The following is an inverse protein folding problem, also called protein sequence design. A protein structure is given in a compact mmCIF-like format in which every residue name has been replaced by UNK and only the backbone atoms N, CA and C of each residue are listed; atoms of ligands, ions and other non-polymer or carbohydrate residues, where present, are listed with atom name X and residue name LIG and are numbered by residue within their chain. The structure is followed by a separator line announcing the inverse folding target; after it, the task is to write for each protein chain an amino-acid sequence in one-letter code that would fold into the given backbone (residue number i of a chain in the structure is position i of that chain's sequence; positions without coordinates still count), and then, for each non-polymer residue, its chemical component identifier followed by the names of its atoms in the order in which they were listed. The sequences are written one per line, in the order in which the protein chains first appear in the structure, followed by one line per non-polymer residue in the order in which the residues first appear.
data_IF_580773017828
#
_entry.id   IF_580773017828
#
_cell.length_a   1.000
_cell.length_b   1.000
_cell.length_c   1.000
_cell.angle_alpha   90.00
_cell.angle_beta   90.00
_cell.angle_gamma   90.00
#
_symmetry.space_group_name_H-M   'P 1'
#
loop_
_entity.id
_entity.type
_entity.pdbx_description
1 polymer ?
#
# COMPACT_ATOMS: atom_id res chain seq x y z
N UNK A 1 46.69 17.48 38.75
CA UNK A 1 47.39 17.68 39.97
C UNK A 1 45.98 19.29 40.18
N UNK A 2 45.23 18.09 41.92
CA UNK A 2 44.17 18.76 41.59
C UNK A 2 45.01 19.68 42.90
N UNK A 3 44.00 21.30 42.93
CA UNK A 3 44.76 22.13 43.72
C UNK A 3 44.22 21.58 45.21
N UNK A 4 45.23 21.53 46.17
CA UNK A 4 44.59 21.15 47.44
C UNK A 4 44.29 22.55 48.73
N UNK A 5 44.57 23.64 47.94
CA UNK A 5 44.46 24.66 48.84
C UNK A 5 42.89 25.68 48.59
N UNK A 6 41.84 25.74 49.50
CA UNK A 6 40.79 26.05 49.92
C UNK A 6 41.27 27.45 50.19
N UNK A 7 41.00 29.27 49.30
CA UNK A 7 40.74 30.13 49.72
C UNK A 7 41.66 30.27 51.18
N UNK A 8 42.51 30.61 51.96
CA UNK A 8 42.85 31.68 52.51
C UNK A 8 43.40 30.68 53.77
N UNK A 9 44.06 28.67 53.66
CA UNK A 9 44.48 28.26 54.84
C UNK A 9 45.37 26.94 54.39
N UNK A 10 45.97 26.61 55.35
CA UNK A 10 45.92 24.99 55.31
C UNK A 10 44.85 23.88 56.03
N UNK A 11 44.47 23.60 55.17
CA UNK A 11 43.71 22.29 55.46
C UNK A 11 43.53 22.09 56.83
N UNK A 12 42.97 21.85 57.41
CA UNK A 12 42.61 21.07 59.08
C UNK A 12 42.79 19.61 58.89
N UNK A 13 43.54 18.81 59.53
CA UNK A 13 43.35 17.48 59.90
C UNK A 13 42.04 16.89 60.01
N UNK A 14 41.18 17.94 60.60
CA UNK A 14 39.32 17.40 60.41
C UNK A 14 38.58 17.58 59.28
N UNK A 15 39.15 18.31 58.02
CA UNK A 15 38.45 19.28 56.74
C UNK A 15 39.24 17.48 55.87
N UNK A 16 40.34 17.20 56.38
CA UNK A 16 41.17 15.98 55.51
C UNK A 16 40.24 14.77 55.75
N UNK A 17 40.29 14.42 57.23
CA UNK A 17 39.33 13.55 57.60
C UNK A 17 37.87 13.45 56.97
N UNK A 18 37.23 14.36 57.00
CA UNK A 18 35.71 15.01 56.54
C UNK A 18 35.77 14.43 54.99
N UNK A 19 36.89 15.04 54.31
CA UNK A 19 37.01 15.30 52.94
C UNK A 19 37.24 13.17 52.35
N UNK A 20 38.27 12.85 53.35
CA UNK A 20 38.36 10.89 52.91
C UNK A 20 37.22 10.30 53.46
N UNK A 21 36.37 10.53 54.55
CA UNK A 21 35.06 9.40 54.94
C UNK A 21 33.87 10.31 54.05
N UNK A 22 33.93 11.23 53.68
CA UNK A 22 32.66 11.82 52.47
C UNK A 22 32.77 11.19 51.05
N UNK A 23 34.17 11.11 50.91
CA UNK A 23 34.71 10.61 49.36
C UNK A 23 34.63 8.96 49.45
N UNK A 24 35.13 8.18 50.73
CA UNK A 24 34.70 7.24 50.81
C UNK A 24 33.41 6.18 50.87
N UNK A 25 32.46 7.48 51.56
CA UNK A 25 31.16 7.12 51.80
C UNK A 25 30.15 7.31 50.24
N UNK A 26 30.90 8.34 49.43
CA UNK A 26 30.51 8.16 47.93
C UNK A 26 30.72 6.87 47.13
N UNK A 27 32.32 6.86 47.11
CA UNK A 27 32.80 5.68 46.46
C UNK A 27 31.95 4.03 46.65
N UNK A 28 31.39 3.56 48.40
CA UNK A 28 30.95 2.93 48.92
C UNK A 28 29.44 2.59 47.97
N UNK A 29 28.91 3.96 47.90
CA UNK A 29 27.28 3.89 47.94
C UNK A 29 27.39 3.71 46.22
N UNK A 30 28.08 4.17 45.56
CA UNK A 30 28.77 3.95 43.86
C UNK A 30 28.92 2.29 43.59
N UNK A 31 29.56 1.70 44.50
CA UNK A 31 29.38 0.53 44.36
C UNK A 31 28.59 -0.47 44.96
N UNK A 32 28.00 -0.47 45.67
CA UNK A 32 26.58 -0.92 45.93
C UNK A 32 25.45 -0.85 44.95
N UNK A 33 25.29 0.25 44.43
CA UNK A 33 24.31 1.19 43.43
C UNK A 33 24.88 -0.24 41.97
N UNK A 34 25.97 -0.22 41.62
CA UNK A 34 26.43 -0.73 40.44
C UNK A 34 26.19 -2.44 40.59
N UNK A 35 26.31 -2.56 41.99
CA UNK A 35 26.49 -4.39 42.31
C UNK A 35 24.60 -4.77 42.68
N UNK A 36 23.65 -3.66 42.75
CA UNK A 36 22.48 -3.89 42.53
C UNK A 36 21.66 -3.68 40.99
N UNK A 37 22.34 -2.33 40.28
CA UNK A 37 22.15 -2.86 38.43
C UNK A 37 22.95 -4.02 38.08
N UNK A 38 24.03 -4.49 38.25
CA UNK A 38 24.31 -5.72 37.89
C UNK A 38 23.31 -7.05 38.42
N UNK A 39 22.75 -6.75 39.38
CA UNK A 39 22.25 -8.10 39.85
C UNK A 39 20.29 -7.86 39.18
N UNK A 40 19.66 -6.72 39.66
CA UNK A 40 18.69 -6.50 38.35
C UNK A 40 19.26 -6.68 36.37
N UNK A 41 19.77 -6.53 36.38
CA UNK A 41 20.38 -6.79 34.93
C UNK A 41 20.19 -8.42 34.24
N UNK A 42 20.99 -9.44 35.37
CA UNK A 42 21.14 -10.64 35.17
C UNK A 42 19.59 -11.27 35.79
N UNK A 43 18.86 -11.03 36.63
CA UNK A 43 17.53 -11.30 36.97
C UNK A 43 16.80 -10.78 35.89
N UNK A 44 16.48 -9.66 35.38
CA UNK A 44 16.11 -9.29 33.94
C UNK A 44 16.07 -10.26 32.62
N UNK A 45 17.97 -10.59 33.12
CA UNK A 45 17.99 -11.09 31.16
C UNK A 45 17.56 -13.07 31.41
N UNK A 46 17.70 -13.29 32.58
CA UNK A 46 16.77 -14.81 33.16
C UNK A 46 15.70 -15.05 32.99
N UNK A 47 14.92 -13.71 33.57
CA UNK A 47 13.13 -13.57 33.17
C UNK A 47 13.10 -13.88 31.73
N UNK A 48 13.77 -12.60 31.01
CA UNK A 48 13.41 -12.58 29.51
C UNK A 48 13.97 -13.61 28.97
N UNK A 49 15.03 -14.49 28.93
CA UNK A 49 15.28 -15.71 28.66
C UNK A 49 13.95 -16.96 28.68
N UNK A 50 13.57 -17.12 30.00
CA UNK A 50 12.44 -17.95 30.33
C UNK A 50 11.55 -17.88 29.37
N UNK A 51 10.91 -16.79 29.99
CA UNK A 51 9.36 -16.46 28.82
C UNK A 51 10.18 -16.22 27.65
N UNK A 52 11.38 -16.18 27.20
CA UNK A 52 11.18 -16.37 25.29
C UNK A 52 11.16 -17.84 24.88
N UNK A 53 11.76 -18.79 25.68
CA UNK A 53 12.11 -19.79 25.73
C UNK A 53 10.19 -20.79 25.40
N UNK A 54 9.89 -20.31 26.59
CA UNK A 54 8.13 -20.96 26.79
C UNK A 54 6.99 -20.43 25.66
N UNK A 55 7.55 -19.06 25.48
CA UNK A 55 6.77 -18.42 23.96
C UNK A 55 7.04 -19.09 22.80
N UNK A 56 8.61 -19.61 22.85
CA UNK A 56 8.99 -20.06 21.49
C UNK A 56 7.92 -21.78 21.37
N UNK A 57 8.42 -22.16 22.76
CA UNK A 57 8.03 -23.81 22.34
C UNK A 57 6.66 -23.83 22.33
N UNK A 58 6.01 -22.61 22.91
CA UNK A 58 4.54 -22.82 22.30
C UNK A 58 3.80 -21.98 20.70
N UNK A 59 4.88 -21.87 20.17
CA UNK A 59 4.80 -21.17 18.65
C UNK A 59 5.43 -22.19 17.97
N UNK A 60 6.42 -22.70 17.80
CA UNK A 60 7.02 -24.22 17.48
C UNK A 60 5.86 -25.18 17.51
N UNK A 61 5.33 -25.73 18.26
CA UNK A 61 4.17 -26.50 18.65
C UNK A 61 2.40 -26.48 17.66
N UNK A 62 2.43 -25.34 17.65
CA UNK A 62 1.36 -24.18 16.90
C UNK A 62 1.86 -24.47 15.08
N UNK A 63 3.06 -24.85 14.78
CA UNK A 63 3.62 -25.04 13.26
C UNK A 63 4.07 -24.15 12.99
N UNK A 64 4.08 -22.82 13.43
CA UNK A 64 5.02 -21.79 12.81
C UNK A 64 6.29 -21.72 12.78
N UNK A 65 6.86 -21.32 11.62
CA UNK A 65 8.00 -20.90 11.25
C UNK A 65 9.11 -20.68 12.15
N UNK A 66 10.26 -21.67 12.75
CA UNK A 66 10.32 -21.47 13.90
C UNK A 66 11.97 -20.46 13.70
N UNK A 67 12.30 -20.39 12.71
CA UNK A 67 13.24 -19.24 12.02
C UNK A 67 13.15 -17.92 12.38
N UNK A 68 11.58 -17.56 11.83
CA UNK A 68 10.91 -16.38 12.02
C UNK A 68 10.91 -16.14 13.11
N UNK A 69 10.22 -16.86 14.12
CA UNK A 69 9.48 -16.77 15.47
C UNK A 69 10.51 -16.35 16.33
N UNK A 70 12.18 -17.46 16.17
CA UNK A 70 13.11 -17.17 17.10
C UNK A 70 14.15 -16.13 16.75
N UNK A 71 13.88 -15.44 15.39
CA UNK A 71 14.13 -14.23 15.27
C UNK A 71 13.56 -13.09 15.45
N UNK A 72 12.38 -13.15 15.95
CA UNK A 72 11.49 -11.79 16.15
C UNK A 72 11.50 -11.71 18.28
N UNK A 73 11.76 -12.99 17.99
CA UNK A 73 11.66 -12.97 19.75
C UNK A 73 13.14 -12.96 20.29
N UNK A 74 14.31 -13.23 19.83
CA UNK A 74 15.28 -12.61 20.12
C UNK A 74 15.88 -10.95 19.50
N UNK A 75 14.61 -10.60 18.73
CA UNK A 75 14.64 -9.20 18.59
C UNK A 75 14.43 -8.59 19.33
N UNK A 76 13.15 -8.53 20.25
CA UNK A 76 12.59 -8.31 21.61
C UNK A 76 13.63 -8.05 22.60
N UNK A 77 14.23 -9.53 22.62
CA UNK A 77 14.98 -9.31 23.95
C UNK A 77 16.24 -8.47 23.85
N UNK A 78 16.46 -8.57 22.69
CA UNK A 78 17.99 -7.49 22.30
C UNK A 78 17.64 -6.41 22.69
N UNK A 79 16.08 -5.82 22.30
CA UNK A 79 15.46 -4.26 22.35
C UNK A 79 14.98 -4.04 24.15
N UNK A 80 14.81 -5.11 24.62
CA UNK A 80 14.56 -4.87 26.26
C UNK A 80 15.41 -5.18 27.03
N UNK A 81 16.69 -5.45 26.59
CA UNK A 81 18.07 -5.49 27.33
C UNK A 81 18.71 -4.34 27.12
N UNK A 82 18.84 -3.35 25.83
CA UNK A 82 19.09 -2.69 25.53
C UNK A 82 18.62 -1.63 26.23
N UNK A 83 17.23 -1.34 26.31
CA UNK A 83 16.50 -0.62 26.75
C UNK A 83 17.06 -0.50 28.52
N UNK A 84 17.17 -1.70 29.17
CA UNK A 84 17.54 -2.10 30.83
C UNK A 84 19.11 -1.57 30.86
N UNK A 85 19.93 -1.75 29.93
CA UNK A 85 20.79 -1.53 29.73
C UNK A 85 21.31 0.07 29.62
N UNK A 86 20.35 0.79 28.74
CA UNK A 86 20.49 2.46 29.01
C UNK A 86 19.80 3.24 30.22
N UNK A 87 18.60 2.51 30.81
CA UNK A 87 18.02 2.92 32.11
C UNK A 87 19.23 3.09 33.15
N UNK A 88 19.84 1.74 33.38
CA UNK A 88 20.50 1.82 34.21
C UNK A 88 22.12 2.65 34.36
N UNK A 89 22.75 2.89 33.20
CA UNK A 89 22.92 3.78 33.06
C UNK A 89 23.19 5.14 33.32
N UNK A 90 21.71 5.48 33.27
CA UNK A 90 21.04 6.91 33.27
C UNK A 90 20.97 7.19 34.87
N UNK A 91 20.40 5.75 35.62
CA UNK A 91 20.48 5.55 37.54
C UNK A 91 20.98 5.88 37.80
N UNK A 92 22.73 5.56 37.37
CA UNK A 92 23.97 5.57 37.80
C UNK A 92 24.32 7.05 37.73
N UNK A 93 23.69 7.97 36.95
CA UNK A 93 24.65 9.31 36.84
C UNK A 93 26.11 8.74 36.21
N UNK A 94 26.15 7.74 35.21
CA UNK A 94 27.78 7.44 34.42
C UNK A 94 28.02 8.91 33.89
N UNK A 95 26.61 8.94 33.12
CA UNK A 95 26.58 9.92 31.85
C UNK A 95 25.62 10.79 31.73
N UNK A 96 25.66 12.04 31.48
CA UNK A 96 24.61 12.96 32.04
C UNK A 96 23.05 13.10 31.07
N UNK A 97 22.23 12.87 31.51
CA UNK A 97 20.91 12.08 30.97
C UNK A 97 20.72 12.92 29.59
N UNK A 98 20.99 14.56 29.54
CA UNK A 98 20.84 15.01 28.60
C UNK A 98 21.95 14.00 26.76
N UNK A 99 23.18 13.43 27.60
CA UNK A 99 23.08 13.18 26.21
C UNK A 99 22.96 12.02 26.04
N UNK A 100 22.58 10.96 27.12
CA UNK A 100 21.70 9.61 26.61
C UNK A 100 20.22 10.04 26.04
N UNK A 101 19.59 11.10 26.20
CA UNK A 101 18.15 11.89 25.89
C UNK A 101 18.53 12.11 24.32
N UNK A 102 19.92 12.57 23.90
CA UNK A 102 20.08 12.88 22.35
C UNK A 102 20.37 11.82 21.65
N UNK A 103 21.32 10.43 22.55
CA UNK A 103 21.99 9.67 21.50
C UNK A 103 20.46 8.83 21.15
N UNK A 104 19.35 8.65 22.47
CA UNK A 104 18.20 7.39 21.95
C UNK A 104 17.28 8.10 20.80
N UNK A 105 17.32 9.58 21.23
CA UNK A 105 16.38 10.23 20.31
C UNK A 105 17.09 10.40 18.54
N UNK A 106 18.45 10.15 18.87
CA UNK A 106 19.00 10.24 17.51
C UNK A 106 18.94 8.78 16.72
N UNK A 107 19.22 7.67 18.02
CA UNK A 107 19.17 6.42 17.11
C UNK A 107 17.43 5.72 16.58
N UNK A 108 16.71 6.81 17.60
CA UNK A 108 14.61 5.93 16.66
C UNK A 108 14.68 7.45 15.13
N UNK A 109 15.21 8.03 15.72
CA UNK A 109 15.00 8.71 14.09
C UNK A 109 15.89 8.02 13.14
N UNK A 110 17.05 7.31 12.88
CA UNK A 110 17.65 6.46 12.21
C UNK A 110 16.78 5.02 12.34
N UNK A 111 16.13 4.46 13.07
CA UNK A 111 15.35 3.40 13.02
C UNK A 111 14.27 3.50 12.59
N UNK A 112 13.27 4.87 12.86
CA UNK A 112 11.94 5.29 12.00
C UNK A 112 12.17 5.43 10.81
N UNK A 113 13.15 5.82 10.04
CA UNK A 113 14.05 6.20 8.22
C UNK A 113 13.54 4.93 8.13
N UNK A 114 14.76 4.08 8.66
CA UNK A 114 15.02 2.65 8.05
C UNK A 114 13.45 1.93 7.88
N UNK A 115 12.64 1.85 8.95
CA UNK A 115 11.43 1.60 8.69
C UNK A 115 10.22 2.21 8.35
N UNK A 116 10.42 3.70 7.38
CA UNK A 116 9.23 4.05 7.00
C UNK A 116 8.39 3.64 5.97
N UNK A 117 9.54 2.69 4.92
CA UNK A 117 8.41 1.64 4.14
C UNK A 117 7.51 0.77 4.91
N UNK A 118 8.17 -0.17 5.58
CA UNK A 118 7.07 -1.55 6.08
C UNK A 118 6.10 -0.40 6.99
N UNK A 119 6.20 0.49 7.72
CA UNK A 119 4.96 1.25 8.64
C UNK A 119 4.25 2.28 7.75
N UNK A 120 4.71 2.97 6.66
CA UNK A 120 3.57 2.91 5.49
C UNK A 120 2.85 2.14 4.64
N UNK A 121 3.47 0.58 4.40
CA UNK A 121 2.01 -0.14 4.05
C UNK A 121 1.52 -0.94 4.90
N UNK A 122 2.01 -0.87 6.57
CA UNK A 122 1.17 -1.52 7.52
C UNK A 122 -0.12 -0.44 7.63
N UNK A 123 0.52 0.83 7.50
CA UNK A 123 -0.82 1.84 7.93
C UNK A 123 -1.91 2.11 6.79
N UNK A 124 -1.29 2.11 4.97
CA UNK A 124 -1.85 1.50 4.53
C UNK A 124 -2.83 -0.16 4.34
N UNK A 125 -2.48 -1.04 4.71
CA UNK A 125 -3.27 -2.19 4.88
C UNK A 125 -4.02 -1.09 5.49
N UNK A 126 -3.97 -1.17 7.27
CA UNK A 126 -5.30 -0.49 7.79
C UNK A 126 -6.24 -0.07 7.49
N UNK A 127 -5.47 0.92 6.48
CA UNK A 127 -6.68 2.02 5.59
C UNK A 127 -7.39 1.30 5.03
N UNK A 128 -7.00 0.36 4.10
CA UNK A 128 -7.45 -0.25 3.04
C UNK A 128 -8.71 -1.52 3.87
N UNK A 129 -8.14 -1.47 4.97
CA UNK A 129 -9.45 -2.97 5.74
C UNK A 129 -10.56 -1.99 6.63
N UNK A 130 -10.27 -0.88 6.58
CA UNK A 130 -10.78 0.10 7.50
C UNK A 130 -12.20 0.57 6.50
N UNK A 131 -11.33 1.43 5.50
CA UNK A 131 -12.49 2.52 5.23
C UNK A 131 -12.90 1.55 3.32
N UNK A 132 -12.25 0.14 3.26
CA UNK A 132 -12.71 -0.67 2.14
C UNK A 132 -13.03 0.46 0.91
N UNK A 133 -11.77 1.12 -0.05
CA UNK A 133 -12.36 1.54 -1.10
C UNK A 133 -12.64 0.45 -2.17
N UNK A 134 -12.13 -0.68 -1.98
CA UNK A 134 -12.28 -1.82 -2.62
C UNK A 134 -12.48 -2.79 -1.99
N UNK A 135 -12.83 -4.25 -2.22
CA UNK A 135 -12.95 -5.32 -1.29
C UNK A 135 -12.66 -6.40 -2.35
N UNK A 136 -12.65 -7.58 -1.58
CA UNK A 136 -12.03 -8.96 -2.79
C UNK A 136 -13.03 -9.52 -3.50
N UNK A 137 -12.69 -9.87 -4.85
CA UNK A 137 -13.73 -9.82 -5.70
C UNK A 137 -13.78 -8.55 -6.34
N UNK A 138 -13.33 -7.46 -6.28
CA UNK A 138 -13.55 -6.50 -7.15
C UNK A 138 -12.32 -6.17 -8.07
N UNK A 139 -12.98 -5.47 -9.34
CA UNK A 139 -11.80 -5.82 -10.62
C UNK A 139 -11.16 -4.11 -9.89
N UNK A 140 -10.14 -4.10 -10.05
CA UNK A 140 -8.76 -2.56 -9.44
C UNK A 140 -8.02 -2.28 -10.63
N UNK A 141 -7.93 -1.67 -11.19
CA UNK A 141 -7.02 -0.52 -12.17
C UNK A 141 -6.05 0.28 -11.12
N UNK A 142 -4.40 0.06 -11.15
CA UNK A 142 -3.49 1.57 -10.31
C UNK A 142 -3.77 1.94 -11.84
N UNK A 143 -3.68 3.37 -11.91
CA UNK A 143 -4.08 4.48 -12.84
C UNK A 143 -2.17 4.38 -13.21
N UNK A 144 -1.14 4.58 -12.50
CA UNK A 144 -0.14 5.25 -12.72
C UNK A 144 0.58 4.62 -13.33
N UNK A 145 0.47 2.53 -13.02
CA UNK A 145 1.05 1.17 -13.01
C UNK A 145 0.85 0.68 -14.66
N UNK A 146 -0.64 1.03 -14.73
CA UNK A 146 -1.35 -0.10 -15.74
C UNK A 146 -1.15 -1.11 -15.34
N UNK A 147 -1.46 -1.13 -13.74
CA UNK A 147 -1.21 -2.65 -13.44
C UNK A 147 -3.08 -2.82 -13.08
N UNK A 148 -3.74 -4.13 -13.18
CA UNK A 148 -5.13 -4.27 -13.08
C UNK A 148 -4.96 -5.80 -12.40
N UNK A 149 -6.64 -5.54 -12.26
CA UNK A 149 -7.40 -7.29 -11.56
C UNK A 149 -8.08 -7.11 -10.80
N UNK A 150 -8.83 -8.71 -10.80
CA UNK A 150 -9.40 -9.04 -9.38
C UNK A 150 -8.38 -9.08 -7.76
N UNK A 151 -9.39 -8.10 -7.05
CA UNK A 151 -8.93 -8.37 -5.78
C UNK A 151 -9.10 -9.67 -5.43
N UNK A 152 -7.86 -10.52 -4.59
CA UNK A 152 -7.65 -12.09 -4.21
C UNK A 152 -7.87 -11.66 -2.43
N UNK A 153 -6.29 -11.08 -2.21
CA UNK A 153 -6.76 -10.80 -0.80
C UNK A 153 -6.07 -9.36 -0.33
N UNK A 154 -6.34 -9.37 0.98
CA UNK A 154 -5.78 -7.76 1.29
C UNK A 154 -5.12 -8.21 2.64
N UNK A 155 -3.58 -8.27 2.57
CA UNK A 155 -3.29 -8.58 3.61
C UNK A 155 -2.43 -7.15 4.56
N UNK A 156 -1.84 -7.34 5.83
CA UNK A 156 -1.26 -6.25 6.46
C UNK A 156 -0.33 -5.14 5.53
N UNK A 157 0.54 -5.82 4.64
CA UNK A 157 1.47 -5.24 3.89
C UNK A 157 1.38 -5.35 2.36
N UNK A 158 0.64 -6.01 1.92
CA UNK A 158 0.36 -6.42 0.89
C UNK A 158 -1.00 -6.67 0.86
N UNK A 159 -1.59 -6.29 -0.89
CA UNK A 159 -2.31 -6.84 -1.11
C UNK A 159 -2.59 -7.61 -2.77
N UNK A 160 -3.11 -8.69 -2.58
CA UNK A 160 -3.01 -9.93 -3.90
C UNK A 160 -3.87 -9.64 -5.05
N UNK A 161 -4.00 -9.45 -5.90
CA UNK A 161 -4.75 -9.14 -7.36
C UNK A 161 -4.31 -10.11 -8.30
N UNK A 162 -5.43 -10.77 -9.10
CA UNK A 162 -5.11 -11.45 -10.09
C UNK A 162 -5.43 -11.08 -11.50
N UNK A 163 -4.67 -10.81 -12.53
CA UNK A 163 -4.47 -10.14 -13.65
C UNK A 163 -5.37 -11.62 -15.04
N UNK A 164 -5.95 -10.74 -15.83
CA UNK A 164 -6.62 -11.39 -16.72
C UNK A 164 -5.88 -12.95 -17.38
N UNK A 165 -4.56 -12.75 -17.24
CA UNK A 165 -3.86 -13.72 -17.39
C UNK A 165 -3.56 -15.22 -16.21
N UNK A 166 -4.28 -14.87 -15.48
CA UNK A 166 -4.53 -15.81 -14.42
C UNK A 166 -3.15 -15.55 -13.24
N UNK A 167 -2.32 -14.82 -13.32
CA UNK A 167 -1.27 -14.37 -12.21
C UNK A 167 -1.27 -13.59 -11.34
N UNK A 168 -0.83 -14.15 -9.89
CA UNK A 168 -0.62 -13.46 -8.60
C UNK A 168 0.04 -11.66 -9.02
N UNK A 169 -0.24 -10.61 -8.48
CA UNK A 169 0.75 -9.67 -8.57
C UNK A 169 0.64 -8.84 -7.16
N UNK A 170 1.91 -8.90 -6.39
CA UNK A 170 1.33 -8.86 -4.70
C UNK A 170 1.57 -6.95 -4.76
N UNK A 171 0.99 -6.19 -4.15
CA UNK A 171 1.25 -4.94 -4.33
C UNK A 171 1.24 -4.59 -3.24
N UNK A 172 2.28 -3.60 -2.75
CA UNK A 172 2.46 -3.13 -1.36
C UNK A 172 1.14 -2.16 -0.87
N UNK A 173 0.66 -2.35 0.29
CA UNK A 173 -0.44 -1.46 0.46
C UNK A 173 -0.52 0.28 0.20
N UNK A 174 0.76 0.78 0.40
CA UNK A 174 1.34 1.94 0.52
C UNK A 174 0.95 2.56 -1.29
N UNK A 175 1.03 1.83 -2.21
CA UNK A 175 0.98 1.75 -3.42
C UNK A 175 0.09 2.32 -3.44
N UNK A 176 -1.34 1.05 -3.26
CA UNK A 176 -2.45 1.37 -3.29
C UNK A 176 -3.53 2.93 -2.75
N UNK A 177 -2.98 2.80 -1.44
CA UNK A 177 -3.05 4.37 -0.68
C UNK A 177 -3.07 5.69 -1.15
N UNK A 178 -1.38 5.32 -1.55
CA UNK A 178 -0.91 6.54 -2.45
C UNK A 178 -1.24 7.02 -3.79
N UNK A 179 -2.01 6.25 -4.53
CA UNK A 179 -1.92 6.18 -6.09
C UNK A 179 -3.49 6.66 -6.44
N UNK A 180 -3.90 6.68 -7.51
CA UNK A 180 -5.28 6.96 -7.72
C UNK A 180 -5.81 5.62 -7.80
N UNK A 181 -6.88 4.69 -7.34
CA UNK A 181 -7.09 3.34 -7.96
C UNK A 181 -8.67 3.63 -8.32
N UNK A 182 -9.01 2.98 -9.65
CA UNK A 182 -10.26 2.88 -10.16
C UNK A 182 -10.76 1.36 -9.87
N UNK A 183 -11.88 1.54 -9.11
CA UNK A 183 -12.44 0.36 -8.54
C UNK A 183 -13.54 0.34 -10.02
N UNK A 184 -13.09 -0.46 -10.86
CA UNK A 184 -14.31 -1.39 -12.19
C UNK A 184 -15.17 -2.15 -11.54
N UNK A 185 -15.81 -2.60 -10.70
CA UNK A 185 -17.07 -2.97 -9.77
C UNK A 185 -17.55 -2.62 -8.65
N UNK A 186 -17.14 -1.03 -8.03
CA UNK A 186 -18.17 -0.44 -7.43
C UNK A 186 -19.70 -0.07 -7.51
N UNK A 187 -19.98 -0.34 -8.97
CA UNK A 187 -21.28 0.22 -9.33
C UNK A 187 -21.87 -1.35 -9.79
N UNK A 188 -23.25 -2.03 -10.20
CA UNK A 188 -23.88 -3.10 -10.55
C UNK A 188 -23.73 -2.88 -11.80
N UNK A 189 -23.97 -1.66 -12.43
CA UNK A 189 -23.77 -1.05 -13.75
C UNK A 189 -22.26 -0.47 -14.37
N UNK A 190 -22.30 -0.41 -15.19
CA UNK A 190 -21.09 0.56 -15.58
C UNK A 190 -21.51 0.93 -17.15
N UNK A 191 -21.18 2.01 -17.69
CA UNK A 191 -21.22 2.56 -19.45
C UNK A 191 -20.54 1.61 -20.15
N UNK A 192 -21.24 0.93 -21.18
CA UNK A 192 -20.90 0.82 -22.29
C UNK A 192 -21.18 1.41 -23.48
N UNK A 193 -19.59 1.92 -24.01
CA UNK A 193 -20.17 2.93 -25.22
C UNK A 193 -19.87 1.77 -26.72
N UNK A 194 -20.23 1.88 -27.36
CA UNK A 194 -19.80 1.46 -28.98
C UNK A 194 -20.19 2.16 -29.81
N UNK A 195 -18.69 2.57 -30.68
CA UNK A 195 -18.77 3.30 -31.80
C UNK A 195 -18.85 2.63 -33.23
N UNK A 196 -19.32 3.17 -34.16
CA UNK A 196 -19.46 2.54 -35.89
C UNK A 196 -19.42 3.76 -36.73
N UNK A 197 -18.71 3.60 -37.83
CA UNK A 197 -18.72 4.36 -38.69
C UNK A 197 -19.58 3.91 -39.76
N UNK A 198 -20.54 4.90 -40.59
CA UNK A 198 -21.57 5.09 -41.66
C UNK A 198 -20.88 5.80 -42.59
N UNK A 199 -21.37 5.22 -43.99
CA UNK A 199 -21.40 6.59 -45.22
C UNK A 199 -21.45 7.55 -45.38
N UNK A 200 -21.34 8.76 -45.78
CA UNK A 200 -21.66 10.13 -45.59
C UNK A 200 -23.13 9.79 -46.86
N UNK A 201 -23.24 8.83 -47.28
CA UNK A 201 -24.75 8.85 -48.57
C UNK A 201 -25.53 8.11 -47.98
N UNK A 202 -24.98 7.34 -46.56
CA UNK A 202 -26.36 6.25 -46.00
C UNK A 202 -27.31 7.27 -44.79
N UNK A 203 -28.34 6.72 -44.95
CA UNK A 203 -29.31 7.19 -44.06
C UNK A 203 -28.56 7.27 -42.56
N UNK A 204 -28.66 8.04 -42.08
CA UNK A 204 -28.09 8.42 -40.60
C UNK A 204 -29.70 8.13 -39.85
N UNK A 205 -30.51 8.49 -39.87
CA UNK A 205 -31.93 8.25 -39.31
C UNK A 205 -32.23 6.60 -39.24
N UNK A 206 -32.00 6.20 -40.04
CA UNK A 206 -32.36 4.19 -40.50
C UNK A 206 -30.95 3.75 -39.84
N UNK A 207 -30.09 4.06 -39.79
CA UNK A 207 -28.74 3.64 -39.07
C UNK A 207 -29.16 3.59 -37.64
N UNK A 208 -29.31 4.58 -37.25
CA UNK A 208 -29.65 4.83 -35.64
C UNK A 208 -30.63 4.22 -34.84
N UNK A 209 -31.96 4.24 -35.58
CA UNK A 209 -32.88 3.10 -35.68
C UNK A 209 -32.43 1.01 -35.23
N UNK A 210 -31.49 0.67 -36.49
CA UNK A 210 -30.77 -0.39 -36.40
C UNK A 210 -29.95 -0.58 -35.13
N UNK A 211 -29.19 0.26 -34.90
CA UNK A 211 -28.27 0.52 -34.00
C UNK A 211 -29.20 0.15 -32.78
N UNK A 212 -30.08 0.73 -32.44
CA UNK A 212 -30.93 1.24 -31.11
C UNK A 212 -31.39 -0.67 -31.04
N UNK A 213 -32.13 -0.75 -32.37
CA UNK A 213 -32.88 -2.27 -32.27
C UNK A 213 -31.96 -3.44 -31.69
N UNK A 214 -30.79 -3.40 -32.11
CA UNK A 214 -29.49 -4.56 -32.15
C UNK A 214 -29.49 -4.65 -30.56
N UNK A 215 -29.03 -3.30 -30.44
CA UNK A 215 -28.61 -3.09 -28.39
C UNK A 215 -29.55 -3.49 -28.20
N UNK A 216 -30.99 -3.36 -28.16
CA UNK A 216 -31.91 -4.05 -27.20
C UNK A 216 -32.05 -5.33 -27.08
N UNK A 217 -31.53 -5.94 -28.57
CA UNK A 217 -31.90 -7.44 -28.78
C UNK A 217 -30.71 -8.37 -27.89
N UNK A 218 -29.21 -7.25 -27.59
CA UNK A 218 -28.42 -7.74 -26.62
C UNK A 218 -28.57 -7.62 -25.71
N UNK A 219 -29.01 -7.12 -25.36
CA UNK A 219 -29.51 -6.54 -23.41
C UNK A 219 -30.12 -7.24 -23.09
N UNK A 220 -31.45 -7.75 -23.61
CA UNK A 220 -32.13 -9.00 -23.38
C UNK A 220 -32.87 -8.26 -22.00
N UNK A 221 -32.53 -9.08 -21.02
CA UNK A 221 -33.56 -8.85 -19.52
C UNK A 221 -32.84 -7.43 -18.75
N UNK A 222 -31.59 -6.88 -19.33
CA UNK A 222 -31.39 -5.62 -18.87
C UNK A 222 -31.44 -4.65 -19.17
N UNK A 223 -32.74 -3.96 -18.41
CA UNK A 223 -33.32 -2.49 -18.42
C UNK A 223 -32.60 -1.08 -17.96
N UNK A 224 -32.09 -0.69 -18.90
CA UNK A 224 -31.70 0.24 -19.22
C UNK A 224 -32.20 1.21 -20.38
N UNK A 225 -31.49 2.63 -20.31
CA UNK A 225 -31.49 3.73 -21.32
C UNK A 225 -30.71 3.18 -22.71
N UNK A 226 -31.70 3.29 -23.68
CA UNK A 226 -30.59 3.16 -24.71
C UNK A 226 -30.55 4.42 -25.20
N UNK A 227 -28.63 4.85 -25.49
CA UNK A 227 -28.71 5.99 -26.22
C UNK A 227 -27.87 6.43 -27.26
N UNK A 228 -28.83 6.58 -28.68
CA UNK A 228 -28.05 6.63 -30.56
C UNK A 228 -27.81 7.90 -30.82
N UNK A 229 -26.62 8.04 -30.75
CA UNK A 229 -26.21 9.38 -31.12
C UNK A 229 -24.90 9.65 -32.18
N UNK A 230 -25.23 11.03 -33.10
CA UNK A 230 -24.05 11.61 -33.53
C UNK A 230 -22.81 11.81 -33.18
N UNK A 231 -21.24 11.18 -33.14
CA UNK A 231 -20.20 10.90 -32.68
C UNK A 231 -19.70 12.26 -32.54
N UNK A 232 -19.58 12.10 -34.47
CA UNK A 232 -18.57 12.97 -35.23
C UNK A 232 -18.53 12.97 -36.37
N UNK A 233 -18.20 13.51 -37.26
CA UNK A 233 -18.19 14.10 -38.63
C UNK A 233 -17.06 13.64 -38.88
N UNK A 234 -16.49 12.61 -39.07
CA UNK A 234 -15.22 12.24 -39.35
C UNK A 234 -14.56 12.36 -40.74
N UNK A 235 -13.55 12.31 -41.30
CA UNK A 235 -12.84 12.20 -42.72
C UNK A 235 -13.61 11.46 -43.64
N UNK A 236 -13.81 10.37 -43.20
CA UNK A 236 -14.56 9.52 -44.57
C UNK A 236 -15.67 8.43 -44.04
N UNK A 237 -16.33 9.48 -42.87
CA UNK A 237 -17.36 8.92 -42.17
C UNK A 237 -17.99 9.49 -41.02
N UNK A 238 -19.31 9.27 -40.82
CA UNK A 238 -20.33 9.40 -39.85
C UNK A 238 -20.14 8.69 -38.76
N UNK A 239 -19.17 8.87 -37.35
CA UNK A 239 -19.31 7.62 -36.25
C UNK A 239 -20.59 8.34 -35.67
N UNK A 240 -21.37 6.71 -35.27
CA UNK A 240 -22.14 6.61 -34.64
C UNK A 240 -22.15 6.44 -33.28
N UNK A 241 -22.39 6.93 -32.25
CA UNK A 241 -22.48 5.83 -30.59
C UNK A 241 -23.57 5.49 -29.94
N UNK A 242 -23.40 4.40 -29.30
CA UNK A 242 -24.46 3.60 -28.81
C UNK A 242 -24.08 3.75 -27.24
N UNK A 243 -24.70 4.47 -26.31
CA UNK A 243 -24.92 4.37 -25.10
C UNK A 243 -25.57 3.71 -24.49
N UNK A 244 -25.06 2.60 -23.24
CA UNK A 244 -25.91 2.13 -22.18
C UNK A 244 -25.48 1.82 -21.22
N UNK A 245 -26.06 1.06 -19.87
CA UNK A 245 -25.38 1.16 -19.24
C UNK A 245 -25.83 -0.78 -18.67
N UNK A 246 -24.25 -1.25 -18.33
CA UNK A 246 -24.77 -2.64 -18.35
C UNK A 246 -23.48 -3.54 -17.12
N UNK A 247 -24.90 -4.18 -16.57
CA UNK A 247 -23.29 -5.21 -15.38
C UNK A 247 -22.11 -5.58 -15.99
N UNK A 248 -21.06 -5.09 -14.83
CA UNK A 248 -19.76 -5.34 -15.03
C UNK A 248 -19.17 -6.98 -16.19
N UNK A 249 -19.86 -7.97 -15.55
CA UNK A 249 -19.69 -9.29 -15.80
C UNK A 249 -19.94 -9.54 -17.33
N UNK A 250 -21.22 -8.94 -17.80
CA UNK A 250 -21.84 -9.33 -19.11
C UNK A 250 -21.12 -7.93 -20.25
N UNK A 251 -20.58 -6.68 -19.42
CA UNK A 251 -20.20 -5.80 -20.04
C UNK A 251 -19.09 -6.00 -21.59
N UNK A 252 -17.96 -6.98 -21.05
CA UNK A 252 -17.56 -7.43 -22.75
C UNK A 252 -18.12 -8.43 -23.63
N UNK A 253 -18.62 -9.35 -23.02
CA UNK A 253 -19.36 -10.05 -23.98
C UNK A 253 -20.95 -8.84 -24.94
N UNK A 254 -21.54 -8.11 -24.05
CA UNK A 254 -22.47 -7.20 -25.09
C UNK A 254 -21.65 -6.50 -26.05
N UNK A 255 -20.62 -5.86 -25.76
CA UNK A 255 -19.74 -5.04 -26.09
C UNK A 255 -19.03 -5.97 -27.08
N UNK A 256 -18.75 -7.53 -27.68
CA UNK A 256 -18.21 -8.10 -28.39
C UNK A 256 -19.87 -8.31 -29.64
N UNK A 257 -20.80 -8.94 -29.12
CA UNK A 257 -22.07 -8.98 -29.75
C UNK A 257 -22.31 -7.58 -30.39
N UNK A 258 -22.67 -6.78 -29.94
CA UNK A 258 -23.02 -5.73 -30.28
C UNK A 258 -22.11 -5.30 -31.87
N UNK A 259 -20.43 -5.39 -31.52
CA UNK A 259 -19.91 -5.26 -33.01
C UNK A 259 -20.37 -6.36 -33.92
N UNK A 260 -20.36 -7.39 -33.71
CA UNK A 260 -20.64 -8.50 -34.36
C UNK A 260 -21.66 -8.37 -35.29
N UNK A 261 -23.30 -8.00 -34.55
CA UNK A 261 -24.27 -7.42 -34.97
C UNK A 261 -24.11 -6.54 -35.87
N UNK A 262 -23.67 -5.59 -35.50
CA UNK A 262 -23.03 -4.19 -36.89
C UNK A 262 -22.90 -4.38 -38.04
N UNK A 263 -21.88 -5.61 -38.07
CA UNK A 263 -22.00 -6.19 -39.05
C UNK A 263 -22.74 -6.55 -39.75
N UNK A 264 -23.81 -7.23 -39.52
CA UNK A 264 -24.40 -8.26 -39.76
C UNK A 264 -25.93 -7.59 -40.62
N UNK A 265 -26.15 -6.92 -39.09
CA UNK A 265 -26.98 -6.20 -39.13
C UNK A 265 -27.38 -4.57 -40.59
N UNK A 266 -26.26 -3.71 -40.65
CA UNK A 266 -26.11 -2.84 -41.42
C UNK A 266 -25.84 -3.17 -42.56
N UNK A 267 -25.32 -4.46 -42.99
CA UNK A 267 -25.58 -5.37 -44.20
C UNK A 267 -26.82 -5.81 -44.79
N UNK A 268 -27.31 -6.43 -43.83
CA UNK A 268 -28.82 -6.88 -44.09
C UNK A 268 -29.67 -5.43 -44.06
N UNK A 269 -29.40 -4.54 -43.85
CA UNK A 269 -30.23 -3.11 -43.94
C UNK A 269 -29.80 -2.58 -45.03
N UNK A 270 -28.43 -2.99 -45.74
CA UNK A 270 -27.81 -1.83 -46.71
C UNK A 270 -27.57 -0.17 -46.46
N UNK A 271 -26.99 -0.56 -44.82
CA UNK A 271 -26.18 0.59 -44.27
C UNK A 271 -24.39 -0.13 -44.99
N UNK A 272 -23.59 1.19 -45.12
CA UNK A 272 -22.68 0.96 -45.77
C UNK A 272 -21.74 1.05 -44.42
N UNK A 273 -20.42 0.70 -44.27
CA UNK A 273 -19.79 0.91 -43.10
C UNK A 273 -18.41 1.17 -44.27
N UNK A 274 -17.99 2.55 -44.44
CA UNK A 274 -17.41 2.80 -45.68
C UNK A 274 -15.43 2.59 -44.96
N UNK A 275 -14.98 1.95 -46.02
CA UNK A 275 -13.22 2.28 -45.86
C UNK A 275 -12.90 3.69 -46.03
N UNK A 276 -11.92 3.84 -45.71
CA UNK A 276 -10.78 4.87 -45.62
C UNK A 276 -11.15 6.05 -47.23
N UNK A 277 -11.61 7.09 -47.60
CA UNK A 277 -12.14 7.38 -48.65
C UNK A 277 -10.55 8.61 -49.06
N UNK A 278 -10.46 8.35 -50.09
CA UNK A 278 -9.62 9.52 -51.12
C UNK A 278 -9.76 9.77 -52.16
N UNK A 279 -9.84 11.67 -52.19
CA UNK A 279 -9.93 12.09 -53.41
C UNK A 279 -8.66 12.50 -54.24
N UNK A 280 -8.89 11.46 -55.47
CA UNK A 280 -7.31 11.95 -56.08
C UNK A 280 -7.57 12.84 -57.26
N UNK A 281 -7.03 13.99 -57.21
CA UNK A 281 -6.99 15.23 -58.54
C UNK A 281 -5.76 14.54 -59.42
N UNK A 282 -5.87 13.98 -60.37
CA UNK A 282 -4.83 13.84 -61.43
C UNK A 282 -4.66 14.62 -62.11
N UNK A 283 -3.29 15.20 -62.12
CA UNK A 283 -2.97 16.69 -63.09
C UNK A 283 -2.21 16.12 -64.45
N UNK A 284 -2.67 15.96 -65.43
CA UNK A 284 -1.75 15.35 -66.63
C UNK A 284 -1.14 16.82 -67.24
N UNK A 285 0.44 16.43 -67.42
CA UNK A 285 1.75 17.42 -67.71
C UNK A 285 0.93 17.23 -68.73
N UNK A 286 0.95 17.93 -69.91
CA UNK A 286 1.19 17.87 -71.60
C UNK A 286 2.01 18.75 -71.85
#
# INVERSE_FOLDING_TARGET
MYSIYKKGGLISEDDLKDWIQNKGLSVFDFIVKLAVAILIFIVISKVLKTIINKIQARLDKRGLDHIATHFVLNLLKYAILIFTLVSIITKLHIVEEASIAALVASAGVGISLAMQGALSNFTGGILLLVIKPFKKGDYIVITDKGVEGVVELIEIYYTTIRNIYGELIKIPNSQLTNNSVLNKSSDSLRALVVYTGISYKADVVKAKSVLEKLTKEELGDIETAISVFVEELGESSVKLGVFVMVPYDRHLKIRRNINERILKDFKENGIEIPYNQLDVHLISKN
#
